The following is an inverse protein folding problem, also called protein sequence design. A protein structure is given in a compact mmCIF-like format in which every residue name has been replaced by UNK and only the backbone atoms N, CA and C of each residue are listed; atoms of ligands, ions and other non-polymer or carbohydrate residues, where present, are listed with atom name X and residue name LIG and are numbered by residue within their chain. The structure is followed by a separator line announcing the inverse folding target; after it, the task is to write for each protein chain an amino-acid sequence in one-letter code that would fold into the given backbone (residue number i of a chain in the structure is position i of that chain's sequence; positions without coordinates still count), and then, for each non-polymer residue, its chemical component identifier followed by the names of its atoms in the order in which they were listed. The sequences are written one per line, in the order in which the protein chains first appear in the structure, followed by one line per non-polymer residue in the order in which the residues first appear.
data_IF_606039028201
#
_entry.id   IF_606039028201
#
_cell.length_a   1.000
_cell.length_b   1.000
_cell.length_c   1.000
_cell.angle_alpha   90.00
_cell.angle_beta   90.00
_cell.angle_gamma   90.00
#
_symmetry.space_group_name_H-M   'P 1'
#
loop_
_entity.id
_entity.type
_entity.pdbx_description
1 polymer ?
#
# COMPACT_ATOMS: atom_id res chain seq x y z
N UNK A 1 14.58 9.82 10.38
CA UNK A 1 15.50 9.68 9.15
C UNK A 1 16.16 10.76 8.37
N UNK A 2 16.85 10.91 8.19
CA UNK A 2 17.39 11.90 6.92
C UNK A 2 17.17 11.43 5.39
N UNK A 3 15.98 11.89 4.88
CA UNK A 3 15.75 11.71 4.02
C UNK A 3 16.97 11.58 2.82
N UNK A 4 18.10 11.98 2.51
CA UNK A 4 18.72 12.01 2.08
C UNK A 4 19.67 10.47 2.24
N UNK A 5 19.68 9.93 3.30
CA UNK A 5 20.46 9.05 3.38
C UNK A 5 19.32 7.74 3.32
N UNK A 6 18.20 7.71 3.51
CA UNK A 6 16.83 7.21 2.87
C UNK A 6 17.18 6.79 1.25
N UNK A 7 17.25 8.06 0.78
CA UNK A 7 17.28 8.09 -0.82
C UNK A 7 18.68 7.38 -1.88
N UNK A 8 19.78 7.51 -0.52
CA UNK A 8 20.82 6.66 -0.98
C UNK A 8 21.29 4.88 -0.91
N UNK A 9 20.52 4.79 0.27
CA UNK A 9 19.94 3.32 0.30
C UNK A 9 19.06 2.70 -0.85
N UNK A 10 17.65 3.72 -0.98
CA UNK A 10 16.95 3.07 -2.08
C UNK A 10 17.64 3.14 -3.46
N UNK A 11 18.56 4.04 -3.91
CA UNK A 11 19.16 3.98 -4.99
C UNK A 11 20.39 2.70 -4.95
N UNK A 12 20.88 2.46 -4.12
CA UNK A 12 21.78 1.30 -4.25
C UNK A 12 20.42 0.08 -4.30
N UNK A 13 19.59 -0.42 -4.06
CA UNK A 13 18.72 -1.15 -3.97
C UNK A 13 18.28 -1.79 -5.17
N UNK A 14 17.91 -0.13 -6.00
CA UNK A 14 17.03 -0.19 -7.06
C UNK A 14 18.19 -0.66 -8.60
N UNK A 15 17.04 -1.29 -9.29
CA UNK A 15 17.73 -1.98 -10.60
C UNK A 15 18.77 -0.76 -11.38
N UNK A 16 19.87 -1.21 -12.18
CA UNK A 16 20.98 -2.38 -11.67
C UNK A 16 21.05 -2.46 -10.01
N UNK A 17 21.48 -3.55 -9.46
CA UNK A 17 21.40 -3.89 -8.19
C UNK A 17 22.71 -3.12 -7.49
N UNK A 18 22.99 -2.07 -7.69
CA UNK A 18 24.20 -1.16 -7.27
C UNK A 18 25.25 -1.97 -7.10
N UNK A 19 26.20 -2.02 -5.50
CA UNK A 19 27.40 -2.74 -5.61
C UNK A 19 27.16 -3.89 -4.62
N UNK A 20 25.66 -5.00 -5.22
CA UNK A 20 25.53 -6.06 -4.82
C UNK A 20 25.62 -6.64 -5.66
N UNK A 21 25.95 -8.09 -5.13
CA UNK A 21 26.07 -9.44 -6.19
C UNK A 21 25.52 -10.29 -6.63
N UNK A 22 23.90 -9.82 -5.70
CA UNK A 22 22.62 -10.79 -5.80
C UNK A 22 21.42 -9.51 -5.27
N UNK A 23 20.30 -10.34 -5.98
CA UNK A 23 19.01 -10.13 -5.40
C UNK A 23 19.23 -10.09 -3.60
N UNK A 24 19.58 -11.28 -3.59
CA UNK A 24 19.70 -11.87 -2.28
C UNK A 24 20.49 -10.96 -1.45
N UNK A 25 21.54 -10.52 -1.54
CA UNK A 25 22.00 -9.38 -0.76
C UNK A 25 21.44 -8.38 -0.41
N UNK A 26 21.07 -7.75 -1.48
CA UNK A 26 20.08 -6.27 -1.24
C UNK A 26 18.74 -6.95 -0.34
N UNK A 27 18.25 -8.07 -0.45
CA UNK A 27 17.10 -8.54 0.79
C UNK A 27 17.53 -8.68 1.78
N UNK A 28 19.13 -8.90 2.32
CA UNK A 28 19.71 -9.17 3.63
C UNK A 28 19.76 -7.64 3.76
N UNK A 29 20.55 -6.42 3.28
CA UNK A 29 20.59 -4.93 3.93
C UNK A 29 19.20 -4.38 3.96
N UNK A 30 18.28 -4.99 3.09
CA UNK A 30 16.55 -3.80 3.64
C UNK A 30 16.33 -4.77 5.24
N UNK A 31 16.45 -6.09 5.22
CA UNK A 31 16.16 -6.68 6.46
C UNK A 31 16.32 -5.79 8.01
N UNK A 32 18.31 -5.72 7.73
CA UNK A 32 18.66 -5.35 8.81
C UNK A 32 18.36 -3.93 9.05
N UNK A 33 18.40 -2.92 7.31
CA UNK A 33 18.00 -1.57 7.32
C UNK A 33 16.64 -1.79 8.05
N UNK A 34 15.35 -2.41 8.27
CA UNK A 34 14.50 -2.40 9.01
C UNK A 34 14.44 -2.50 10.31
N UNK A 35 15.43 -3.54 10.87
CA UNK A 35 15.84 -3.49 12.59
C UNK A 35 16.92 -2.14 12.81
N UNK A 36 17.35 -1.43 12.20
CA UNK A 36 18.25 -0.38 12.02
C UNK A 36 16.81 1.12 12.64
N UNK A 37 15.73 1.01 11.54
CA UNK A 37 14.61 2.10 11.52
C UNK A 37 13.66 2.26 12.72
N UNK A 38 13.71 0.90 13.01
CA UNK A 38 12.51 0.45 14.22
C UNK A 38 11.08 1.13 13.75
N UNK A 39 10.36 0.62 14.85
CA UNK A 39 8.66 1.57 14.56
C UNK A 39 8.32 2.86 14.92
N UNK A 40 9.38 3.93 15.02
CA UNK A 40 9.55 5.50 14.84
C UNK A 40 9.57 5.56 13.74
N UNK A 41 9.91 5.04 12.88
CA UNK A 41 10.50 5.45 11.34
C UNK A 41 9.05 5.35 10.33
N UNK A 42 7.59 5.03 11.34
CA UNK A 42 7.17 4.41 9.82
C UNK A 42 5.75 5.48 9.51
N UNK A 43 5.80 7.12 10.19
CA UNK A 43 5.46 7.93 9.41
C UNK A 43 6.63 8.76 8.77
N UNK A 44 7.67 8.08 8.39
CA UNK A 44 8.59 9.24 7.96
C UNK A 44 8.99 8.35 6.54
N UNK A 45 8.83 6.58 7.04
CA UNK A 45 8.61 6.10 5.52
C UNK A 45 7.35 5.88 4.67
N UNK A 46 5.90 6.32 5.46
CA UNK A 46 4.93 6.88 4.46
C UNK A 46 5.24 8.53 3.88
N UNK A 47 5.66 9.42 4.22
CA UNK A 47 5.54 10.59 4.21
C UNK A 47 6.89 10.69 2.60
N UNK A 48 8.13 9.76 2.67
CA UNK A 48 8.50 9.86 1.87
C UNK A 48 8.20 8.71 0.65
N UNK A 49 7.62 7.94 0.36
CA UNK A 49 6.64 7.18 -0.92
C UNK A 49 5.58 8.01 -1.23
N UNK A 50 4.91 8.80 -0.58
CA UNK A 50 3.66 10.03 -1.19
C UNK A 50 5.04 11.00 -1.99
N UNK A 51 5.41 11.90 -1.46
CA UNK A 51 6.40 12.55 -1.81
C UNK A 51 7.67 11.67 -2.96
N UNK A 52 7.71 10.65 -3.20
CA UNK A 52 8.62 10.06 -4.53
C UNK A 52 7.73 9.54 -5.62
N UNK A 53 6.02 9.12 -4.87
CA UNK A 53 5.47 8.99 -6.14
C UNK A 53 4.95 9.80 -6.42
N UNK A 54 4.68 11.31 -5.89
CA UNK A 54 3.95 12.35 -6.07
C UNK A 54 4.83 13.18 -7.09
N UNK A 55 6.17 12.89 -7.01
CA UNK A 55 6.99 13.36 -7.60
C UNK A 55 7.08 12.58 -9.22
N UNK A 56 6.67 11.49 -9.20
CA UNK A 56 7.31 10.50 -10.29
C UNK A 56 7.96 9.77 -10.48
N UNK A 57 8.88 9.51 -9.08
CA UNK A 57 10.82 9.10 -8.59
C UNK A 57 10.35 7.56 -8.75
N UNK A 58 11.36 7.00 -9.75
CA UNK A 58 11.14 5.53 -9.41
C UNK A 58 11.42 4.79 -8.76
N UNK A 59 12.06 5.52 -7.67
CA UNK A 59 12.65 5.22 -6.27
C UNK A 59 11.48 4.78 -5.34
N UNK A 60 9.62 5.34 -5.56
CA UNK A 60 8.92 5.06 -5.10
C UNK A 60 8.64 3.59 -5.12
N UNK A 61 8.52 2.78 -6.13
CA UNK A 61 8.50 1.13 -6.55
C UNK A 61 9.49 0.66 -5.16
N UNK A 62 10.92 1.27 -5.38
CA UNK A 62 12.30 0.31 -4.30
C UNK A 62 11.14 0.49 -3.38
N UNK A 63 11.09 2.01 -2.62
CA UNK A 63 10.76 2.21 -1.07
C UNK A 63 9.38 1.13 -0.80
N UNK A 64 8.35 0.93 -1.48
CA UNK A 64 7.04 0.40 -1.49
C UNK A 64 7.64 -0.85 -1.45
N UNK A 65 8.41 -2.07 -1.73
CA UNK A 65 8.89 -3.31 -1.91
C UNK A 65 9.51 -3.23 -0.39
N UNK A 66 10.47 -2.65 -0.11
CA UNK A 66 10.74 -2.27 1.22
C UNK A 66 9.52 -2.42 2.32
N UNK A 67 8.85 -1.58 2.36
CA UNK A 67 7.89 -1.59 3.30
C UNK A 67 7.08 -2.80 3.49
N UNK A 68 6.62 -3.03 2.15
CA UNK A 68 5.55 -4.16 1.97
C UNK A 68 6.55 -5.55 2.80
N UNK A 69 7.42 -5.31 2.30
CA UNK A 69 8.48 -6.93 2.14
C UNK A 69 8.69 -7.04 3.77
N UNK A 70 9.48 -5.71 4.49
CA UNK A 70 10.51 -6.62 5.09
C UNK A 70 9.57 -4.76 6.61
N UNK A 71 9.01 -4.08 6.44
CA UNK A 71 8.94 -3.55 7.34
C UNK A 71 7.22 -3.70 7.60
N UNK A 72 6.43 -4.05 7.24
CA UNK A 72 4.81 -4.12 7.48
C UNK A 72 4.91 -5.61 8.21
N UNK A 73 5.96 -6.51 8.15
CA UNK A 73 6.11 -7.49 9.11
C UNK A 73 6.58 -7.37 10.16
N UNK A 74 7.24 -6.24 10.48
CA UNK A 74 7.86 -6.19 11.52
C UNK A 74 7.27 -5.07 12.83
N UNK A 75 6.73 -4.39 11.79
CA UNK A 75 5.46 -2.86 12.42
C UNK A 75 4.24 -2.69 11.87
N UNK A 76 3.59 -3.44 12.27
CA UNK A 76 2.33 -3.68 11.13
C UNK A 76 1.54 -2.64 11.80
N UNK A 77 1.73 -2.65 13.17
CA UNK A 77 0.79 -1.55 14.12
C UNK A 77 1.03 -0.16 13.81
N UNK A 78 2.36 0.13 13.78
CA UNK A 78 3.18 1.79 13.32
C UNK A 78 2.47 1.98 12.57
N UNK A 79 3.12 0.95 11.13
CA UNK A 79 2.55 1.25 9.72
C UNK A 79 1.05 1.77 9.50
N UNK A 80 0.20 0.55 10.15
CA UNK A 80 -1.05 1.14 9.64
C UNK A 80 -1.19 2.58 10.37
N UNK A 81 -1.14 2.99 11.51
CA UNK A 81 -1.23 4.34 12.14
C UNK A 81 -0.85 5.37 11.15
N UNK A 82 0.35 5.37 10.98
CA UNK A 82 0.91 6.10 9.57
C UNK A 82 0.50 6.12 8.29
N UNK A 83 -0.12 5.21 8.30
CA UNK A 83 -0.87 5.19 6.46
C UNK A 83 -2.08 6.11 6.77
N UNK A 84 -3.01 5.64 8.19
CA UNK A 84 -4.33 6.09 8.27
C UNK A 84 -4.42 7.35 8.28
N UNK A 85 -3.10 8.01 9.04
CA UNK A 85 -3.00 9.44 9.60
C UNK A 85 -2.33 9.97 8.05
N UNK A 86 -2.17 9.27 6.71
CA UNK A 86 -1.55 10.08 5.44
C UNK A 86 -2.07 10.21 4.33
N UNK A 87 -3.47 9.21 4.47
CA UNK A 87 -5.19 8.69 3.86
C UNK A 87 -5.08 10.71 2.83
N UNK A 88 -5.63 10.74 2.01
CA UNK A 88 -5.74 11.63 1.33
C UNK A 88 -7.05 11.19 0.24
N UNK A 89 -8.20 12.01 0.07
CA UNK A 89 -9.04 11.74 -1.23
C UNK A 89 -8.41 11.43 -2.39
N UNK A 90 -7.60 11.83 -3.02
CA UNK A 90 -7.46 11.95 -4.24
C UNK A 90 -5.78 11.39 -4.08
N UNK A 91 -5.34 10.72 -3.21
CA UNK A 91 -3.79 10.26 -2.77
C UNK A 91 -3.23 9.36 -3.30
N UNK A 92 -1.86 9.68 -2.83
CA UNK A 92 -1.07 8.18 -4.12
C UNK A 92 -1.33 6.83 -3.83
N UNK A 93 -2.07 5.87 -4.83
CA UNK A 93 -2.47 4.59 -4.68
C UNK A 93 -1.63 4.07 -3.85
N UNK A 94 -0.26 4.21 -3.53
CA UNK A 94 0.42 3.11 -2.94
C UNK A 94 -0.08 3.18 -1.53
N UNK A 95 -0.20 4.06 -0.98
CA UNK A 95 -0.87 4.41 0.59
C UNK A 95 -2.00 3.89 0.67
N UNK A 96 -2.97 3.44 -0.16
CA UNK A 96 -4.13 2.54 -0.10
C UNK A 96 -3.19 1.42 -0.30
N UNK A 97 -2.50 0.84 -1.20
CA UNK A 97 -2.11 -0.38 -1.32
C UNK A 97 -1.74 -0.86 0.00
N UNK A 98 -1.17 -0.22 0.98
CA UNK A 98 -0.27 -0.47 2.18
C UNK A 98 -1.38 -0.97 3.41
N UNK A 99 -2.43 -0.50 3.42
CA UNK A 99 -3.18 -0.84 4.28
C UNK A 99 -4.01 -2.53 4.07
N UNK A 100 -3.67 -2.96 3.43
CA UNK A 100 -3.33 -4.25 2.47
C UNK A 100 -2.25 -5.53 3.27
N UNK A 101 -1.29 -4.97 3.65
CA UNK A 101 -0.27 -5.62 4.31
C UNK A 101 0.22 -4.94 5.26
N UNK A 102 -1.13 -4.46 6.35
CA UNK A 102 -1.26 -3.74 7.77
C UNK A 102 -2.25 -4.83 8.78
N UNK A 103 -1.80 -4.53 9.57
CA UNK A 103 -3.07 -5.22 10.47
C UNK A 103 -4.46 -4.36 10.51
N UNK A 104 -5.31 -5.83 9.72
CA UNK A 104 -6.65 -5.74 9.60
C UNK A 104 -7.53 -5.21 10.76
N UNK A 105 -8.38 -4.03 10.37
CA UNK A 105 -9.34 -3.65 11.29
C UNK A 105 -10.66 -3.23 10.40
N UNK A 106 -11.34 -3.24 11.09
CA UNK A 106 -12.73 -2.40 10.51
C UNK A 106 -12.91 -1.03 10.78
N UNK A 107 -11.85 -0.16 11.59
CA UNK A 107 -11.17 0.56 11.70
C UNK A 107 -10.92 1.20 10.86
N UNK A 108 -9.51 0.28 10.41
CA UNK A 108 -8.90 0.74 8.86
C UNK A 108 -9.64 0.92 8.04
N UNK A 109 -10.36 -0.30 7.79
CA UNK A 109 -10.86 -0.03 6.31
C UNK A 109 -12.47 0.87 6.43
N UNK A 110 -12.91 1.60 7.51
CA UNK A 110 -13.72 1.93 7.50
C UNK A 110 -13.39 3.64 7.43
N UNK A 111 -12.38 3.99 8.06
CA UNK A 111 -11.49 5.17 7.79
C UNK A 111 -11.18 5.44 6.78
N UNK A 112 -10.49 4.10 5.53
CA UNK A 112 -10.23 4.49 4.27
C UNK A 112 -11.92 4.52 2.86
N UNK A 113 -13.19 3.91 3.39
CA UNK A 113 -14.45 4.02 3.04
C UNK A 113 -14.60 6.03 3.25
N UNK A 114 -14.15 6.19 4.14
CA UNK A 114 -14.78 7.83 5.11
C UNK A 114 -13.53 8.75 4.03
N UNK A 115 -12.32 8.22 3.89
CA UNK A 115 -11.33 9.15 3.13
C UNK A 115 -11.16 9.35 1.74
N UNK A 116 -11.48 8.70 1.16
CA UNK A 116 -11.23 8.31 0.16
C UNK A 116 -12.31 8.40 -0.95
N UNK A 117 -12.45 9.79 -1.95
CA UNK A 117 -13.44 10.20 -2.88
C UNK A 117 -13.72 8.83 -3.98
N UNK A 118 -14.25 8.21 -3.99
CA UNK A 118 -14.20 7.09 -5.26
C UNK A 118 -14.70 7.42 -6.39
N UNK A 119 -15.88 8.74 -6.30
CA UNK A 119 -16.42 9.49 -7.23
C UNK A 119 -15.62 10.08 -7.98
N UNK A 120 -14.16 10.89 -7.94
CA UNK A 120 -13.57 11.10 -8.47
C UNK A 120 -12.09 10.64 -8.36
N UNK A 121 -11.56 9.58 -7.64
CA UNK A 121 -10.80 7.94 -7.86
C UNK A 121 -10.28 7.94 -8.96
N UNK A 122 -8.83 7.87 -9.79
CA UNK A 122 -8.28 7.64 -11.03
C UNK A 122 -8.94 6.24 -11.16
N UNK A 123 -8.17 5.91 -11.57
CA UNK A 123 -8.09 4.34 -12.24
C UNK A 123 -7.05 3.01 -11.39
N UNK A 124 -5.91 3.94 -11.19
CA UNK A 124 -5.25 3.35 -10.08
C UNK A 124 -5.49 3.30 -9.12
N UNK A 125 -5.77 4.31 -8.26
CA UNK A 125 -6.40 4.67 -6.95
C UNK A 125 -7.95 3.47 -6.70
N UNK A 126 -8.71 3.60 -7.24
CA UNK A 126 -9.80 2.86 -7.53
C UNK A 126 -9.28 0.96 -7.79
N UNK A 127 -8.11 0.69 -8.01
CA UNK A 127 -7.59 -0.84 -8.33
C UNK A 127 -7.37 -1.05 -6.90
N UNK A 128 -6.55 -0.26 -6.43
CA UNK A 128 -6.00 -0.12 -5.17
C UNK A 128 -6.35 -0.06 -4.07
N UNK A 129 -7.78 0.55 -3.87
CA UNK A 129 -8.97 0.86 -3.02
C UNK A 129 -9.58 -0.65 -2.38
N UNK A 130 -9.70 -1.14 -4.54
CA UNK A 130 -10.74 -2.45 -4.30
C UNK A 130 -9.67 -3.77 -3.98
N UNK A 131 -8.25 -3.79 -4.27
CA UNK A 131 -7.75 -4.76 -3.99
C UNK A 131 -7.62 -4.82 -2.56
N UNK A 132 -6.97 -3.40 -1.99
CA UNK A 132 -6.55 -3.49 0.25
C UNK A 132 -8.37 -3.73 0.15
N UNK A 133 -9.80 -3.38 -0.31
CA UNK A 133 -10.62 -3.94 0.53
C UNK A 133 -10.97 -5.43 0.40
N UNK A 134 -10.29 -6.50 -0.91
CA UNK A 134 -10.27 -7.32 -1.01
C UNK A 134 -10.15 -8.07 0.17
N UNK A 135 -8.63 -7.68 0.28
CA UNK A 135 -7.55 -7.81 1.39
C UNK A 135 -8.17 -8.34 2.55
N UNK A 136 -8.57 -6.87 3.20
CA UNK A 136 -8.90 -6.53 4.49
C UNK A 136 -10.10 -6.72 4.87
N UNK A 137 -10.89 -6.32 3.55
CA UNK A 137 -12.81 -5.98 4.10
C UNK A 137 -13.15 -7.26 4.11
N UNK A 138 -14.84 -6.91 4.80
CA UNK A 138 -15.52 -7.92 5.33
C UNK A 138 -17.14 -7.63 4.78
N UNK A 139 -17.86 -9.02 4.93
CA UNK A 139 -19.18 -9.15 4.51
C UNK A 139 -19.84 -7.33 4.38
N UNK A 140 -19.72 -6.90 5.57
CA UNK A 140 -20.70 -5.66 5.11
C UNK A 140 -20.00 -4.57 4.16
N UNK A 141 -18.31 -4.98 3.62
CA UNK A 141 -18.40 -4.02 2.88
C UNK A 141 -18.45 -4.13 0.78
N UNK A 142 -19.28 -5.59 1.03
CA UNK A 142 -19.24 -6.13 0.01
C UNK A 142 -20.37 -4.97 -0.83
N UNK A 143 -21.25 -4.22 -0.07
CA UNK A 143 -22.47 -3.73 -0.90
C UNK A 143 -21.36 -2.64 -1.59
N UNK A 144 -20.08 -1.76 -0.98
CA UNK A 144 -19.81 -0.69 -1.91
C UNK A 144 -18.78 -1.40 -2.93
N UNK A 145 -18.11 -2.81 -2.77
CA UNK A 145 -17.75 -3.38 -4.64
C UNK A 145 -18.75 -3.79 -5.42
N UNK A 146 -20.25 -3.93 -5.11
CA UNK A 146 -21.40 -4.36 -5.68
C UNK A 146 -21.76 -2.99 -6.25
N UNK A 147 -21.67 -1.93 -5.61
CA UNK A 147 -21.85 -0.34 -6.05
C UNK A 147 -21.16 0.03 -7.07
N UNK A 148 -19.87 -0.07 -7.21
CA UNK A 148 -18.47 0.10 -8.07
C UNK A 148 -18.87 -0.98 -9.30
N UNK A 149 -19.31 -2.27 -9.10
CA UNK A 149 -19.32 -2.76 -10.10
C UNK A 149 -20.44 -2.11 -11.11
N UNK A 150 -21.39 -1.84 -10.37
CA UNK A 150 -22.52 -1.06 -11.36
C UNK A 150 -22.53 0.27 -12.39
N UNK A 151 -20.94 0.90 -11.63
CA UNK A 151 -20.58 2.09 -12.99
C UNK A 151 -19.92 1.43 -14.61
N UNK A 152 -20.41 2.03 -15.60
CA UNK A 152 -20.75 2.01 -16.69
C UNK A 152 -19.58 2.08 -16.96
N UNK A 153 -18.49 3.07 -16.93
CA UNK A 153 -16.97 3.68 -16.96
C UNK A 153 -16.05 3.28 -16.74
N UNK A 154 -16.10 2.15 -15.86
CA UNK A 154 -14.98 1.60 -15.42
C UNK A 154 -13.91 0.91 -15.90
N UNK A 155 -12.44 0.85 -16.05
CA UNK A 155 -12.19 0.38 -16.63
C UNK A 155 -12.18 -1.14 -17.05
N UNK A 156 -12.11 -1.84 -17.72
CA UNK A 156 -11.66 -3.60 -17.63
C UNK A 156 -11.05 -4.09 -16.24
N UNK A 157 -10.07 -3.70 -16.57
CA UNK A 157 -9.11 -4.08 -15.27
C UNK A 157 -9.55 -3.93 -13.70
N UNK A 158 -10.42 -2.79 -13.40
CA UNK A 158 -11.17 -2.54 -12.42
C UNK A 158 -11.82 -3.55 -12.03
N UNK A 159 -12.58 -4.00 -12.90
CA UNK A 159 -14.07 -4.39 -13.04
C UNK A 159 -13.73 -5.87 -12.78
N UNK A 160 -12.53 -6.33 -13.01
CA UNK A 160 -11.71 -7.91 -12.80
C UNK A 160 -10.75 -7.85 -11.28
N UNK A 161 -10.41 -6.66 -11.11
CA UNK A 161 -9.91 -6.61 -9.71
C UNK A 161 -11.35 -6.65 -8.60
N UNK A 162 -12.41 -6.10 -8.73
CA UNK A 162 -13.72 -6.09 -7.95
C UNK A 162 -14.32 -7.49 -7.59
N UNK A 163 -14.07 -8.49 -9.35
CA UNK A 163 -14.48 -9.54 -8.85
C UNK A 163 -13.35 -10.81 -7.68
N UNK A 164 -12.23 -10.53 -8.05
CA UNK A 164 -11.35 -11.23 -7.42
C UNK A 164 -11.68 -10.10 -6.05
N UNK A 165 -11.82 -9.52 -5.40
CA UNK A 165 -12.06 -8.54 -3.91
C UNK A 165 -13.38 -9.41 -3.63
N UNK A 166 -14.05 -9.23 -4.14
CA UNK A 166 -15.39 -10.12 -3.83
C UNK A 166 -15.48 -11.19 -3.40
N UNK A 167 -14.64 -11.96 -4.60
CA UNK A 167 -14.59 -13.81 -4.10
C UNK A 167 -13.56 -13.55 -2.95
N UNK A 168 -12.50 -12.89 -2.97
CA UNK A 168 -11.74 -12.84 -1.48
C UNK A 168 -12.44 -12.69 -0.18
N UNK A 169 -13.51 -11.98 -0.08
CA UNK A 169 -14.24 -11.89 1.38
C UNK A 169 -15.25 -13.00 1.34
N UNK A 170 -16.08 -13.87 -0.46
CA UNK A 170 -16.72 -14.44 -0.10
C UNK A 170 -16.02 -15.53 0.84
N UNK A 171 -14.76 -15.80 0.13
CA UNK A 171 -13.48 -17.88 0.41
C UNK A 171 -13.67 -16.94 2.07
N UNK A 172 -13.42 -15.77 2.45
CA UNK A 172 -12.67 -15.08 4.14
C UNK A 172 -14.15 -15.28 4.87
N UNK A 173 -14.90 -15.71 4.44
CA UNK A 173 -16.64 -15.35 5.33
C UNK A 173 -17.79 -16.55 5.27
N UNK A 174 -17.15 -17.86 3.95
CA UNK A 174 -17.51 -18.52 4.09
C UNK A 174 -19.69 -18.59 3.56
N UNK A 175 -19.52 -17.59 2.53
CA UNK A 175 -20.63 -17.53 1.88
C UNK A 175 -20.76 -17.99 0.36
#
# INVERSE_FOLDING_TARGET
MDIAILRGKLERWSFPLGPFLSIEDVYIEMEEETHRLGSISANQLVEALIKLETEGDPLWETLDEFIVTWYSRNYPADLTEAVLQNLRPTGPPSIVGLLGCTISSNKAVNKLKQTLDLNNANDDLLEAFVGTIGDIGSAEDLEILHSLQKRQNLAITIKESIKIAISNIYDRVGI
#
